data_IF_215318118544
#
_entry.id   IF_215318118544
#
_cell.length_a   1.000
_cell.length_b   1.000
_cell.length_c   1.000
_cell.angle_alpha   90.00
_cell.angle_beta   90.00
_cell.angle_gamma   90.00
#
_symmetry.space_group_name_H-M   'P 1'
#
loop_
_entity.id
_entity.type
_entity.pdbx_description
1 polymer ?
#
# COMPACT_ATOMS: atom_id res chain seq x y z
N UNK A 1 -0.50 29.10 -10.14
CA UNK A 1 0.55 27.90 -10.45
C UNK A 1 1.58 27.47 -8.94
N UNK A 2 1.44 27.76 -8.08
CA UNK A 2 1.77 27.51 -6.88
C UNK A 2 0.91 26.41 -6.34
N UNK A 3 -0.42 25.98 -6.45
CA UNK A 3 -1.17 25.09 -6.03
C UNK A 3 -0.80 23.66 -7.09
N UNK A 4 -0.74 23.73 -8.18
CA UNK A 4 -0.41 22.65 -9.16
C UNK A 4 0.60 21.65 -8.53
N UNK A 5 1.92 22.81 -8.81
CA UNK A 5 3.28 22.19 -7.47
C UNK A 5 3.35 21.68 -7.01
N UNK A 6 2.52 22.27 -5.79
CA UNK A 6 2.43 21.89 -4.16
C UNK A 6 1.59 20.25 -4.85
N UNK A 7 1.03 20.02 -5.15
CA UNK A 7 -0.06 18.96 -5.84
C UNK A 7 0.99 18.20 -5.83
N UNK A 8 2.16 18.33 -7.67
CA UNK A 8 3.45 17.36 -7.72
C UNK A 8 3.92 17.33 -6.58
N UNK A 9 4.35 18.05 -5.95
CA UNK A 9 5.07 17.98 -4.40
C UNK A 9 5.12 16.76 -3.76
N UNK A 10 3.44 16.96 -3.16
CA UNK A 10 3.26 16.00 -2.45
C UNK A 10 2.77 14.51 -2.85
N UNK A 11 2.57 14.55 -4.53
CA UNK A 11 2.79 13.12 -5.09
C UNK A 11 4.07 12.57 -5.34
N UNK A 12 5.17 13.29 -5.36
CA UNK A 12 6.54 12.68 -5.33
C UNK A 12 6.84 12.37 -3.86
N UNK A 13 6.40 13.23 -2.82
CA UNK A 13 6.97 12.73 -1.46
C UNK A 13 6.04 11.48 -0.88
N UNK A 14 5.29 11.03 -1.22
CA UNK A 14 4.09 9.99 -1.49
C UNK A 14 4.59 9.31 -2.27
N UNK A 15 5.32 8.75 -3.13
CA UNK A 15 6.02 7.85 -3.89
C UNK A 15 6.99 7.50 -2.81
N UNK A 16 7.92 8.46 -2.87
CA UNK A 16 9.05 8.51 -1.72
C UNK A 16 8.85 7.54 -0.59
N UNK A 17 8.03 7.77 0.14
CA UNK A 17 7.66 7.60 1.29
C UNK A 17 7.16 5.77 1.27
N UNK A 18 6.54 5.82 0.14
CA UNK A 18 6.02 4.33 -0.39
C UNK A 18 7.20 3.42 -0.44
N UNK A 19 7.87 3.90 -1.39
CA UNK A 19 9.21 2.75 -1.71
C UNK A 19 10.14 3.08 -0.72
N UNK A 20 10.50 3.96 -0.13
CA UNK A 20 11.56 4.22 1.55
C UNK A 20 10.97 3.39 2.11
N UNK A 21 9.84 3.51 2.92
CA UNK A 21 9.53 2.54 3.55
C UNK A 21 8.92 1.22 3.72
N UNK A 22 8.75 0.86 2.26
CA UNK A 22 8.37 -0.40 1.73
C UNK A 22 10.03 -1.04 1.97
N UNK A 23 11.06 -0.31 1.28
CA UNK A 23 12.70 -0.89 1.38
C UNK A 23 12.78 -1.17 2.80
N UNK A 24 12.70 0.04 3.77
CA UNK A 24 13.17 -0.37 5.26
C UNK A 24 12.31 -1.52 5.70
N UNK A 25 11.32 -1.63 5.75
CA UNK A 25 10.63 -3.08 5.90
C UNK A 25 11.07 -4.49 5.48
N UNK A 26 11.67 -4.07 4.08
CA UNK A 26 11.74 -5.29 3.40
C UNK A 26 13.40 -5.75 3.96
N UNK A 27 14.51 -4.91 4.50
CA UNK A 27 15.40 -4.65 5.02
C UNK A 27 15.44 -5.66 6.38
N UNK A 28 14.41 -4.77 6.91
CA UNK A 28 14.32 -5.31 8.86
C UNK A 28 13.53 -6.53 9.04
N UNK A 29 13.00 -7.36 8.14
CA UNK A 29 12.34 -8.27 7.52
C UNK A 29 13.23 -9.32 7.81
N UNK A 30 14.53 -9.34 7.36
CA UNK A 30 15.67 -10.42 7.31
C UNK A 30 16.31 -10.54 8.64
N UNK A 31 16.19 -9.94 9.60
CA UNK A 31 17.07 -9.50 10.61
C UNK A 31 15.47 -10.29 11.65
N UNK A 32 14.36 -10.03 11.33
CA UNK A 32 13.11 -10.83 11.81
C UNK A 32 13.03 -12.61 11.97
N UNK A 33 13.86 -12.78 10.35
CA UNK A 33 13.88 -13.87 10.62
C UNK A 33 15.14 -15.07 10.53
N UNK A 34 16.25 -13.90 11.14
CA UNK A 34 17.59 -14.33 10.81
C UNK A 34 17.36 -15.35 12.73
N UNK A 35 17.71 -16.64 12.38
CA UNK A 35 17.76 -17.75 13.78
C UNK A 35 18.90 -17.60 14.54
N UNK A 36 20.02 -17.11 13.81
CA UNK A 36 20.93 -16.82 14.70
C UNK A 36 20.83 -15.97 16.04
N UNK A 37 20.16 -14.81 15.67
CA UNK A 37 19.68 -13.68 16.69
C UNK A 37 18.65 -13.89 17.67
N UNK A 38 18.81 -13.54 18.79
CA UNK A 38 18.15 -14.07 19.94
C UNK A 38 16.84 -13.01 20.13
N UNK A 39 15.85 -13.88 20.50
CA UNK A 39 14.45 -13.54 19.99
C UNK A 39 14.44 -11.57 20.66
N UNK A 40 14.60 -10.71 21.15
CA UNK A 40 14.93 -9.89 21.82
C UNK A 40 15.21 -9.19 20.12
N UNK A 41 16.62 -9.53 19.39
CA UNK A 41 17.42 -8.63 18.51
C UNK A 41 16.54 -8.92 17.79
N UNK A 42 15.34 -10.44 17.42
CA UNK A 42 14.56 -10.12 16.22
C UNK A 42 12.93 -9.30 16.84
N UNK A 43 13.01 -9.22 18.31
CA UNK A 43 11.95 -8.18 18.08
C UNK A 43 12.03 -6.70 17.81
N UNK A 44 13.68 -6.50 18.25
CA UNK A 44 13.80 -5.11 17.71
C UNK A 44 13.30 -4.93 16.32
N UNK A 45 14.17 -5.88 15.65
CA UNK A 45 14.00 -6.02 13.93
C UNK A 45 12.51 -5.75 13.80
N UNK A 46 11.76 -6.27 14.48
CA UNK A 46 10.18 -6.55 13.91
C UNK A 46 9.58 -5.18 14.45
N UNK A 47 10.33 -4.41 15.57
CA UNK A 47 9.60 -3.20 15.77
C UNK A 47 10.24 -2.28 14.61
N UNK A 48 11.63 -2.25 14.10
CA UNK A 48 11.57 -1.33 13.09
C UNK A 48 11.25 -1.53 11.95
N UNK A 49 10.66 -2.65 11.72
CA UNK A 49 10.07 -3.29 10.42
C UNK A 49 8.25 -2.61 10.37
N UNK A 50 7.81 -2.54 11.50
CA UNK A 50 6.80 -2.21 12.16
C UNK A 50 6.32 -0.48 11.48
N UNK A 51 7.92 0.60 12.23
CA UNK A 51 7.78 1.82 11.92
C UNK A 51 7.86 2.10 10.58
N UNK A 52 8.83 1.22 9.76
CA UNK A 52 9.34 1.71 8.16
C UNK A 52 7.58 1.53 7.56
N UNK A 53 7.00 0.30 7.94
CA UNK A 53 5.75 0.02 7.36
C UNK A 53 4.93 0.84 7.24
N UNK A 54 4.86 2.25 8.24
CA UNK A 54 4.02 3.10 8.47
C UNK A 54 4.12 3.92 6.99
N UNK A 55 5.32 4.21 6.76
CA UNK A 55 5.43 4.77 5.19
C UNK A 55 4.38 4.35 4.13
N UNK A 56 4.68 3.37 3.53
CA UNK A 56 3.52 2.63 2.59
C UNK A 56 2.26 2.88 3.13
N UNK A 57 1.63 2.66 4.37
CA UNK A 57 0.33 2.72 5.17
C UNK A 57 -0.33 4.08 5.00
N UNK A 58 0.30 5.00 5.02
CA UNK A 58 0.15 6.63 4.97
C UNK A 58 0.07 6.82 3.31
N UNK A 59 0.94 6.49 2.66
CA UNK A 59 1.17 7.25 1.42
C UNK A 59 0.43 6.46 0.22
N UNK A 60 0.08 5.50 0.16
CA UNK A 60 -0.98 4.40 -0.91
C UNK A 60 -2.04 5.21 -0.49
N UNK A 61 -2.89 5.41 0.79
CA UNK A 61 -3.79 6.07 0.35
C UNK A 61 -4.23 7.69 -0.12
N UNK A 62 -3.26 7.95 0.26
CA UNK A 62 -2.99 9.83 -0.78
C UNK A 62 -2.42 9.81 -1.77
N UNK A 63 -1.28 8.68 -2.27
CA UNK A 63 -0.72 9.57 -3.80
C UNK A 63 -2.35 9.26 -4.49
N UNK A 64 -2.88 8.22 -4.71
CA UNK A 64 -3.85 8.16 -5.62
C UNK A 64 -4.86 9.50 -5.93
N UNK A 65 -5.34 9.85 -4.95
CA UNK A 65 -6.24 11.37 -5.05
C UNK A 65 -5.11 12.52 -4.97
N UNK A 66 -4.01 12.11 -5.12
CA UNK A 66 -3.22 13.45 -5.37
C UNK A 66 -2.88 13.27 -7.08
N UNK A 67 -2.67 11.92 -7.41
CA UNK A 67 -2.12 11.62 -8.93
C UNK A 67 -3.73 11.57 -9.56
N UNK A 68 -4.73 11.63 -9.12
CA UNK A 68 -6.08 11.62 -9.95
C UNK A 68 -6.72 13.51 -9.95
N UNK A 69 -6.39 14.26 -8.89
CA UNK A 69 -6.27 15.57 -9.07
C UNK A 69 -5.52 16.45 -9.99
N UNK A 70 -3.99 15.64 -9.83
CA UNK A 70 -3.41 16.35 -11.09
C UNK A 70 -3.33 16.03 -12.63
N UNK A 71 -4.03 14.59 -12.70
CA UNK A 71 -4.40 14.43 -14.25
C UNK A 71 -5.93 14.81 -14.40
N UNK A 72 -6.60 15.46 -13.70
CA UNK A 72 -8.00 16.19 -14.20
C UNK A 72 -7.08 18.07 -14.31
N UNK A 73 -6.29 18.54 -13.51
CA UNK A 73 -6.15 19.80 -13.46
C UNK A 73 -4.91 20.02 -14.86
N UNK A 74 -4.48 18.53 -15.52
CA UNK A 74 -3.61 18.71 -16.73
C UNK A 74 -4.56 18.16 -18.21
N UNK A 75 -6.00 18.06 -17.85
CA UNK A 75 -6.81 17.60 -18.91
C UNK A 75 -6.86 16.21 -19.41
N UNK A 76 -5.92 15.11 -18.47
CA UNK A 76 -6.29 13.81 -18.97
C UNK A 76 -7.28 12.79 -18.14
N UNK A 77 -8.03 13.29 -17.31
CA UNK A 77 -8.73 13.10 -17.04
C UNK A 77 -10.14 14.17 -17.18
N UNK A 78 -11.35 13.84 -17.65
CA UNK A 78 -12.85 14.92 -17.92
C UNK A 78 -13.63 13.83 -16.47
N UNK A 79 -13.77 14.79 -15.60
CA UNK A 79 -14.67 14.10 -14.23
C UNK A 79 -15.00 15.90 -13.62
N UNK A 80 -16.10 15.51 -13.35
CA UNK A 80 -16.73 16.61 -12.74
C UNK A 80 -16.42 16.82 -11.36
N UNK A 81 -16.55 18.14 -10.56
CA UNK A 81 -15.74 18.29 -9.54
C UNK A 81 -16.60 17.24 -8.18
N UNK A 82 -18.23 17.14 -8.73
CA UNK A 82 -18.75 16.01 -7.50
C UNK A 82 -17.92 14.63 -7.30
N UNK A 83 -17.22 14.24 -8.56
CA UNK A 83 -16.56 13.19 -8.57
C UNK A 83 -15.15 13.15 -8.33
N UNK A 84 -14.45 14.17 -8.41
CA UNK A 84 -13.15 14.21 -7.74
C UNK A 84 -13.02 14.62 -6.37
N UNK A 85 -14.93 15.31 -5.78
CA UNK A 85 -14.53 15.31 -4.06
C UNK A 85 -14.73 14.00 -3.20
N UNK A 86 -15.42 13.01 -4.09
CA UNK A 86 -15.93 11.37 -3.76
C UNK A 86 -14.59 10.90 -3.54
N UNK A 87 -13.43 11.14 -4.47
CA UNK A 87 -12.26 9.89 -4.68
C UNK A 87 -11.75 10.78 -3.42
N UNK A 88 -11.61 12.20 -3.12
CA UNK A 88 -10.80 12.84 -1.41
C UNK A 88 -11.55 12.46 -0.65
N UNK A 89 -12.68 12.73 -0.62
CA UNK A 89 -13.99 11.78 0.46
C UNK A 89 -13.21 10.24 0.84
N UNK A 90 -13.41 9.83 -0.10
CA UNK A 90 -13.08 7.68 0.45
C UNK A 90 -11.53 7.93 0.91
N UNK A 91 -10.99 8.96 0.26
CA UNK A 91 -9.15 8.56 0.20
C UNK A 91 -8.94 9.23 1.99
N UNK A 92 -9.65 10.36 2.49
CA UNK A 92 -9.94 10.84 3.68
C UNK A 92 -10.31 9.36 4.56
N UNK A 93 -11.27 9.30 4.36
CA UNK A 93 -11.87 7.67 5.40
C UNK A 93 -10.72 6.78 5.45
N UNK A 94 -9.74 6.25 4.26
CA UNK A 94 -8.81 5.58 4.17
C UNK A 94 -7.73 6.12 5.02
N UNK A 95 -7.28 7.16 5.20
CA UNK A 95 -6.31 7.76 5.41
C UNK A 95 -6.69 7.83 7.53
N UNK A 96 -7.88 8.14 7.67
CA UNK A 96 -7.98 7.91 9.14
C UNK A 96 -8.40 6.75 9.90
N UNK A 97 -8.91 5.77 8.65
CA UNK A 97 -9.06 4.65 9.18
C UNK A 97 -7.37 3.98 9.20
N UNK A 98 -6.52 4.25 8.69
CA UNK A 98 -5.17 3.88 8.54
C UNK A 98 -4.37 4.53 9.66
N UNK A 99 -4.74 5.39 10.00
CA UNK A 99 -4.44 6.46 10.98
C UNK A 99 -4.91 5.61 12.61
N UNK A 100 -6.11 5.39 12.83
CA UNK A 100 -6.83 4.76 13.19
C UNK A 100 -6.30 3.83 14.07
N UNK A 101 -5.88 2.62 13.02
CA UNK A 101 -5.39 0.95 12.90
C UNK A 101 -4.08 1.95 14.10
N UNK A 102 -3.48 2.32 13.79
CA UNK A 102 -2.00 2.58 14.32
C UNK A 102 -2.01 3.31 15.48
N UNK A 103 -2.97 3.88 16.02
CA UNK A 103 -3.06 4.43 17.07
C UNK A 103 -3.79 3.97 18.41
N UNK A 104 -4.98 3.36 17.93
CA UNK A 104 -6.09 3.22 18.34
C UNK A 104 -5.23 1.80 19.03
N UNK A 105 -4.53 1.08 19.44
CA UNK A 105 -4.46 -0.63 19.57
C UNK A 105 -5.26 -1.02 21.12
N UNK A 106 -5.67 -1.83 21.15
CA UNK A 106 -5.92 -2.99 21.97
C UNK A 106 -7.71 -2.78 22.14
N UNK A 107 -8.52 -1.19 21.69
CA UNK A 107 -9.73 -0.92 21.62
C UNK A 107 -10.76 -2.24 21.20
N UNK A 108 -11.36 -2.15 21.57
CA UNK A 108 -12.46 -3.62 20.85
C UNK A 108 -12.73 -3.16 19.42
N UNK A 109 -12.98 -1.64 18.77
CA UNK A 109 -13.41 -1.59 17.33
C UNK A 109 -12.56 -1.64 16.66
N UNK A 110 -11.29 -1.91 16.86
CA UNK A 110 -10.37 -2.63 15.79
C UNK A 110 -10.30 -3.70 15.33
N UNK A 111 -11.04 -5.09 15.68
CA UNK A 111 -11.33 -6.00 14.63
C UNK A 111 -11.89 -5.89 13.84
N UNK A 112 -13.38 -4.71 14.21
CA UNK A 112 -14.28 -4.07 13.05
C UNK A 112 -13.72 -3.20 11.66
N UNK A 113 -13.08 -2.00 12.73
CA UNK A 113 -12.11 -1.45 12.01
C UNK A 113 -11.02 -2.31 10.67
N UNK A 114 -10.18 -2.88 11.53
CA UNK A 114 -9.57 -4.49 10.27
C UNK A 114 -10.38 -4.74 9.12
N UNK A 115 -11.42 -5.33 9.55
CA UNK A 115 -12.18 -5.76 8.74
C UNK A 115 -13.12 -4.69 7.69
N UNK A 116 -13.53 -3.48 8.11
CA UNK A 116 -13.35 -2.57 7.42
C UNK A 116 -12.58 -2.01 6.12
N UNK A 117 -11.60 -2.05 6.44
CA UNK A 117 -10.61 -1.81 6.10
C UNK A 117 -9.94 -2.39 4.89
N UNK A 118 -10.05 -4.05 5.29
CA UNK A 118 -9.97 -4.96 4.33
C UNK A 118 -11.03 -5.06 2.90
N UNK A 119 -12.26 -4.33 3.18
CA UNK A 119 -12.90 -4.55 2.41
C UNK A 119 -13.25 -2.98 1.49
N UNK A 120 -12.92 -1.95 2.02
CA UNK A 120 -12.58 -0.78 1.83
C UNK A 120 -11.90 -1.01 0.30
N UNK A 121 -10.59 -1.69 0.62
CA UNK A 121 -9.49 -2.03 -0.26
C UNK A 121 -9.95 -2.58 -1.50
N UNK A 122 -10.56 -3.78 -1.62
CA UNK A 122 -11.54 -4.54 -2.27
C UNK A 122 -12.07 -3.48 -3.11
N UNK A 123 -13.27 -2.87 -2.44
CA UNK A 123 -13.95 -1.65 -3.40
C UNK A 123 -13.04 -1.09 -4.09
N UNK A 124 -11.82 -0.22 -3.10
CA UNK A 124 -11.11 0.65 -4.07
C UNK A 124 -10.75 0.10 -5.56
N UNK A 125 -9.92 -1.28 -5.39
CA UNK A 125 -9.42 -2.50 -6.59
C UNK A 125 -10.35 -2.27 -7.70
N UNK A 126 -11.61 -2.78 -7.22
CA UNK A 126 -12.70 -2.93 -8.02
C UNK A 126 -13.36 -1.79 -8.82
N UNK A 127 -13.41 -0.29 -7.98
CA UNK A 127 -13.77 0.57 -8.43
C UNK A 127 -12.88 1.24 -9.56
N UNK A 128 -11.87 0.98 -9.22
CA UNK A 128 -10.56 1.64 -9.99
C UNK A 128 -10.27 0.86 -11.72
N UNK A 129 -10.41 -0.57 -11.45
CA UNK A 129 -10.45 -1.50 -12.39
C UNK A 129 -11.16 -1.39 -13.29
N UNK A 130 -12.32 -1.03 -12.74
CA UNK A 130 -13.44 -1.38 -13.67
C UNK A 130 -13.92 0.46 -14.06
N UNK A 131 -13.14 1.34 -13.34
CA UNK A 131 -13.21 2.35 -14.05
C UNK A 131 -12.58 2.64 -15.06
N UNK A 132 -10.86 2.51 -15.14
CA UNK A 132 -10.16 2.27 -16.17
C UNK A 132 -10.37 1.61 -16.95
N UNK A 133 -10.92 -0.10 -17.04
CA UNK A 133 -10.92 -0.94 -17.85
C UNK A 133 -12.72 -0.11 -18.78
N UNK A 134 -13.62 0.80 -18.20
CA UNK A 134 -14.38 1.37 -18.95
C UNK A 134 -14.39 2.61 -19.89
N UNK A 135 -13.09 3.27 -19.37
CA UNK A 135 -12.67 4.26 -19.92
C UNK A 135 -11.75 3.75 -21.16
N UNK A 136 -11.06 2.89 -20.87
CA UNK A 136 -10.06 2.04 -22.11
C UNK A 136 -11.21 1.38 -23.18
N UNK A 137 -12.08 1.34 -22.99
CA UNK A 137 -13.18 1.28 -23.78
C UNK A 137 -13.79 2.02 -24.55
N UNK A 138 -14.03 2.33 -23.82
CA UNK A 138 -14.81 3.86 -24.40
C UNK A 138 -14.26 4.62 -25.00
N UNK A 139 -12.83 5.28 -24.68
CA UNK A 139 -12.33 6.29 -24.77
C UNK A 139 -13.11 7.65 -24.13
N UNK A 140 -13.45 7.34 -23.24
CA UNK A 140 -14.76 8.49 -22.19
C UNK A 140 -13.89 8.92 -20.70
N UNK A 141 -14.15 9.49 -20.36
CA UNK A 141 -13.45 10.19 -18.62
C UNK A 141 -12.27 9.78 -18.49
N UNK A 142 -11.27 8.67 -18.43
CA UNK A 142 -9.90 8.97 -18.78
C UNK A 142 -9.27 8.84 -20.36
N UNK A 143 -8.86 10.30 -20.39
CA UNK A 143 -8.73 10.47 -22.40
C UNK A 143 -6.92 10.04 -22.53
N UNK A 144 -6.20 10.03 -21.46
CA UNK A 144 -5.08 9.64 -21.78
C UNK A 144 -4.96 7.89 -21.30
N UNK A 145 -5.14 7.37 -22.24
CA UNK A 145 -4.78 5.61 -22.20
C UNK A 145 -3.46 5.57 -21.08
N UNK A 146 -2.53 6.14 -21.08
CA UNK A 146 -1.43 5.74 -19.95
C UNK A 146 -2.05 6.74 -18.50
N UNK A 147 -2.56 7.05 -18.75
CA UNK A 147 -3.13 7.39 -17.25
C UNK A 147 -4.21 6.43 -16.67
N UNK A 148 -5.22 5.97 -17.62
CA UNK A 148 -5.90 4.42 -17.09
C UNK A 148 -5.09 3.34 -16.51
N UNK A 149 -3.55 3.21 -17.40
CA UNK A 149 -2.45 2.21 -16.73
C UNK A 149 -2.01 2.34 -15.94
N UNK A 150 -2.42 3.50 -15.67
CA UNK A 150 -1.33 3.98 -14.07
C UNK A 150 -1.97 3.90 -12.80
N UNK A 151 -3.62 4.07 -13.61
CA UNK A 151 -4.63 3.57 -11.88
C UNK A 151 -4.76 1.83 -12.35
N UNK A 152 -4.92 1.34 -13.05
CA UNK A 152 -4.95 0.05 -13.02
C UNK A 152 -3.93 -0.80 -12.42
N UNK A 153 -2.69 -0.10 -12.44
CA UNK A 153 -1.13 -0.50 -11.76
C UNK A 153 -1.65 0.11 -10.43
N UNK A 154 -1.41 1.08 -10.46
CA UNK A 154 -2.65 1.41 -8.37
C UNK A 154 -3.15 0.50 -8.20
N UNK A 155 -4.07 0.19 -8.58
CA UNK A 155 -5.26 -0.89 -7.89
C UNK A 155 -4.50 -2.53 -8.03
N UNK A 156 -3.54 -2.61 -8.63
CA UNK A 156 -3.36 -3.74 -9.01
C UNK A 156 -2.22 -3.91 -7.36
N UNK A 157 -1.08 -2.16 -7.06
CA UNK A 157 -0.83 -2.62 -5.82
C UNK A 157 -1.30 -2.65 -4.83
N UNK A 158 -2.78 -2.15 -4.45
CA UNK A 158 -3.49 -2.42 -3.70
C UNK A 158 -3.65 -3.82 -2.74
N UNK A 159 -4.03 -4.65 -4.31
CA UNK A 159 -4.38 -6.04 -4.39
C UNK A 159 -3.40 -6.84 -3.85
N UNK A 160 -1.89 -6.13 -4.18
CA UNK A 160 -0.97 -6.90 -3.83
C UNK A 160 -0.57 -6.81 -2.30
N UNK A 161 -1.03 -5.44 -1.48
CA UNK A 161 -1.15 -5.66 -0.19
C UNK A 161 -2.07 -6.26 0.23
N UNK A 162 -3.39 -6.32 0.06
CA UNK A 162 -4.16 -7.64 0.46
C UNK A 162 -3.79 -8.77 0.85
N UNK A 163 -3.06 -8.82 -0.38
CA UNK A 163 -2.18 -10.73 -0.29
C UNK A 163 -1.30 -10.66 0.78
N UNK A 164 -0.21 -9.87 1.13
CA UNK A 164 0.75 -9.77 2.00
C UNK A 164 -0.10 -9.63 2.76
N UNK A 165 -1.16 -9.18 3.86
CA UNK A 165 -1.88 -9.39 4.61
C UNK A 165 -2.32 -10.38 4.80
N UNK A 166 -2.88 -11.13 3.92
CA UNK A 166 -3.11 -12.65 3.86
C UNK A 166 -1.80 -13.62 4.23
N UNK A 167 -1.29 -13.78 3.98
CA UNK A 167 -0.26 -14.28 3.64
C UNK A 167 0.95 -14.23 5.21
N UNK A 168 0.97 -12.95 5.46
CA UNK A 168 1.06 -12.87 6.93
C UNK A 168 0.39 -13.14 8.23
N UNK A 169 -1.24 -13.71 7.77
CA UNK A 169 -1.45 -14.20 9.56
C UNK A 169 -1.06 -15.38 10.11
N UNK A 170 -0.17 -16.14 9.38
CA UNK A 170 0.38 -16.98 9.93
C UNK A 170 1.60 -17.02 11.04
N UNK A 171 2.36 -15.56 10.65
CA UNK A 171 3.22 -15.16 11.11
C UNK A 171 3.53 -14.10 12.40
N UNK A 172 1.84 -13.97 12.80
CA UNK A 172 1.31 -13.17 13.97
C UNK A 172 1.28 -14.65 15.35
N UNK A 173 0.49 -15.89 14.38
CA UNK A 173 0.29 -16.99 15.47
C UNK A 173 1.98 -17.30 16.11
N UNK A 174 2.44 -17.77 14.90
CA UNK A 174 4.43 -18.08 15.18
C UNK A 174 4.83 -16.91 16.04
N UNK A 175 4.77 -16.24 15.48
CA UNK A 175 5.86 -15.02 16.59
C UNK A 175 5.26 -14.85 17.98
N UNK A 176 3.77 -14.97 18.75
CA UNK A 176 3.29 -15.11 19.45
C UNK A 176 4.18 -16.56 20.16
N UNK A 177 4.27 -18.02 19.81
CA UNK A 177 4.99 -18.84 20.21
C UNK A 177 6.16 -18.59 20.26
N UNK A 178 6.95 -18.09 19.13
CA UNK A 178 8.66 -17.65 20.10
C UNK A 178 8.42 -16.92 20.81
N UNK A 179 7.51 -15.85 21.75
CA UNK A 179 7.83 -14.96 22.46
C UNK A 179 7.46 -16.25 23.76
N UNK A 180 6.47 -16.58 23.38
CA UNK A 180 6.12 -17.27 24.76
C UNK A 180 6.54 -18.67 25.42
N UNK A 181 6.86 -19.67 24.33
CA UNK A 181 8.19 -20.83 24.22
C UNK A 181 9.37 -20.92 23.79
N UNK A 182 9.73 -19.78 23.03
CA UNK A 182 11.07 -20.07 22.88
C UNK A 182 11.10 -20.60 21.18
N UNK A 183 12.44 -20.37 20.70
CA UNK A 183 13.06 -20.44 19.76
C UNK A 183 12.73 -22.23 18.75
N UNK A 184 11.80 -22.62 18.20
CA UNK A 184 11.61 -24.31 18.10
C UNK A 184 11.95 -24.09 16.38
N UNK A 185 12.60 -25.25 15.72
CA UNK A 185 12.74 -25.36 14.17
C UNK A 185 11.19 -25.32 13.46
N UNK A 186 10.35 -25.53 14.12
CA UNK A 186 8.99 -25.88 13.62
C UNK A 186 8.55 -23.80 12.98
N UNK A 187 8.97 -23.25 14.73
CA UNK A 187 8.39 -21.48 14.96
C UNK A 187 9.08 -20.99 13.80
N UNK A 188 10.56 -20.84 13.62
CA UNK A 188 11.37 -20.47 12.71
C UNK A 188 11.19 -20.78 11.81
N UNK A 189 10.87 -22.14 10.94
CA UNK A 189 9.79 -22.31 9.68
C UNK A 189 8.66 -21.18 9.29
N UNK A 190 7.41 -21.55 10.50
CA UNK A 190 6.54 -20.91 10.24
C UNK A 190 6.82 -19.42 9.96
N UNK A 191 7.88 -18.57 11.01
CA UNK A 191 8.00 -17.46 10.37
C UNK A 191 8.70 -16.88 9.42
N UNK A 192 9.89 -17.95 8.74
CA UNK A 192 10.54 -17.70 7.53
C UNK A 192 9.44 -17.75 6.51
N UNK A 193 8.88 -18.63 6.44
CA UNK A 193 7.75 -19.54 5.23
C UNK A 193 6.70 -18.23 5.01
N UNK A 194 6.05 -17.56 6.28
CA UNK A 194 5.15 -16.25 6.34
C UNK A 194 6.13 -15.49 5.22
N UNK A 195 7.05 -14.99 5.90
CA UNK A 195 7.45 -13.80 5.11
C UNK A 195 8.54 -14.22 3.53
N UNK A 196 8.85 -15.73 3.65
CA UNK A 196 9.01 -16.04 2.36
C UNK A 196 7.86 -15.86 1.31
N UNK A 197 6.24 -16.40 1.21
CA UNK A 197 5.32 -15.81 0.33
C UNK A 197 4.62 -14.56 0.58
N UNK A 198 5.15 -14.01 1.47
CA UNK A 198 4.69 -12.16 1.46
C UNK A 198 5.49 -11.68 0.60
N UNK A 199 6.83 -12.38 -0.08
CA UNK A 199 8.20 -11.29 -0.25
C UNK A 199 7.49 -11.29 -1.99
N UNK A 200 6.84 -12.04 -2.91
CA UNK A 200 6.63 -11.66 -4.14
C UNK A 200 5.98 -10.74 -4.39
N UNK A 201 5.11 -10.69 -3.55
CA UNK A 201 4.15 -9.70 -3.88
C UNK A 201 4.66 -8.14 -2.95
N UNK A 202 5.98 -8.39 -2.39
CA UNK A 202 6.30 -6.86 -2.44
C UNK A 202 7.32 -6.08 -3.71
N UNK A 203 7.92 -7.57 -4.45
CA UNK A 203 8.82 -7.45 -5.64
C UNK A 203 7.44 -6.63 -6.83
N UNK A 204 6.01 -7.27 -6.81
CA UNK A 204 5.39 -6.57 -7.51
C UNK A 204 5.03 -5.48 -7.22
N UNK A 205 5.02 -5.15 -5.85
CA UNK A 205 4.67 -3.60 -5.86
C UNK A 205 6.01 -2.61 -6.09
N UNK A 206 7.18 -2.90 -5.96
CA UNK A 206 8.13 -2.39 -6.62
C UNK A 206 8.14 -2.11 -7.95
N UNK A 207 8.13 -3.24 -8.75
CA UNK A 207 8.06 -3.00 -10.14
C UNK A 207 6.51 -2.58 -10.41
N UNK A 208 6.02 -2.36 -10.14
CA UNK A 208 4.36 -1.66 -9.96
C UNK A 208 5.02 0.04 -10.10
N UNK A 209 5.53 0.00 -8.79
CA UNK A 209 5.85 1.38 -8.53
C UNK A 209 7.04 2.08 -9.60
N UNK A 210 7.77 1.42 -10.15
CA UNK A 210 8.98 1.85 -11.26
C UNK A 210 7.75 2.13 -12.66
N UNK A 211 6.69 1.12 -13.04
CA UNK A 211 6.17 1.39 -14.15
C UNK A 211 5.21 2.38 -13.77
N UNK A 212 4.64 2.49 -12.68
CA UNK A 212 4.08 3.72 -12.69
C UNK A 212 4.47 5.05 -12.68
N UNK A 213 5.92 5.34 -12.36
CA UNK A 213 7.03 6.08 -12.43
C UNK A 213 7.22 6.62 -13.67
N UNK A 214 7.21 5.47 -14.84
CA UNK A 214 8.16 5.57 -16.18
C UNK A 214 6.89 5.81 -17.06
N UNK A 215 5.46 5.26 -16.58
CA UNK A 215 4.18 5.96 -17.48
C UNK A 215 4.08 7.49 -17.21
N UNK A 216 4.25 7.96 -16.03
CA UNK A 216 4.15 9.03 -15.83
C UNK A 216 5.12 10.70 -15.94
N UNK A 217 6.85 9.78 -16.41
CA UNK A 217 7.27 10.33 -17.02
C UNK A 217 7.17 10.16 -18.62
N UNK A 218 6.51 9.68 -19.10
CA UNK A 218 6.36 9.69 -20.81
C UNK A 218 7.41 8.45 -21.23
N UNK A 219 8.21 8.22 -20.23
CA UNK A 219 9.25 6.95 -20.62
C UNK A 219 8.82 5.77 -21.39
N UNK A 220 7.59 5.24 -20.65
CA UNK A 220 6.63 4.07 -21.36
C UNK A 220 5.86 4.32 -21.65
N UNK A 221 4.48 4.41 -23.08
CA UNK A 221 3.05 4.72 -23.24
C UNK A 221 3.18 5.98 -23.85
#
# INVERSE_FOLDING_TARGET
>A
MDGLLLIKLLHLIAFVYWLGGDLGTFYASRFVTKEDLSSEARSTALTIMMGCDQGPRFAMPLIFPLGFELAVHMGYIDMAPIGVAIIWLVSIIWVATVITLHFAHGKNFIPALTTFDFYLRICVVIALLSLSGYALATGTIILAAWTAYKIIVFALLVACGLMIRIKLRPFMVAWGSLMTSGPTDAVNAAISGSIAKARPYVWAIWIGLFVNAALGLHLIG
#
